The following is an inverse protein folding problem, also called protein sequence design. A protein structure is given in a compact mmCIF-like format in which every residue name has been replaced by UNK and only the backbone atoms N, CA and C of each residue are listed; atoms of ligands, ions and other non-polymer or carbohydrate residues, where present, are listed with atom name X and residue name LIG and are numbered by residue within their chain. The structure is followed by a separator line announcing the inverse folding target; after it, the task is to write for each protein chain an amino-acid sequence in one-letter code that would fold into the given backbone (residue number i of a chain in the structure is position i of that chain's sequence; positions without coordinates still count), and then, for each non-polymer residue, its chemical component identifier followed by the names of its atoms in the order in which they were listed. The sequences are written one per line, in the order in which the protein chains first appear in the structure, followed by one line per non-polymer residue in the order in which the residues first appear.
data_IF_434984120338
#
_entry.id   IF_434984120338
#
_cell.length_a   1.000
_cell.length_b   1.000
_cell.length_c   1.000
_cell.angle_alpha   90.00
_cell.angle_beta   90.00
_cell.angle_gamma   90.00
#
_symmetry.space_group_name_H-M   'P 1'
#
loop_
_entity.id
_entity.type
_entity.pdbx_description
1 polymer ?
#
# COMPACT_ATOMS: atom_id res chain seq x y z
N UNK A 1 -28.53 43.59 -5.58
CA UNK A 1 -27.23 43.34 -6.12
C UNK A 1 -27.27 41.45 -6.52
N UNK A 2 -27.10 41.60 -7.58
CA UNK A 2 -27.42 39.81 -7.81
C UNK A 2 -25.88 38.87 -8.48
N UNK A 3 -25.89 38.53 -7.49
CA UNK A 3 -24.84 37.82 -7.46
C UNK A 3 -24.78 37.09 -8.50
N UNK A 4 -23.47 37.40 -9.58
CA UNK A 4 -23.45 36.47 -11.03
C UNK A 4 -22.78 35.00 -10.67
N UNK A 5 -23.76 34.11 -10.16
CA UNK A 5 -23.77 32.59 -10.58
C UNK A 5 -23.16 32.73 -11.96
N UNK A 6 -21.17 32.24 -11.99
CA UNK A 6 -20.88 31.58 -13.36
C UNK A 6 -21.44 30.41 -13.76
N UNK A 7 -22.39 30.67 -14.84
CA UNK A 7 -23.10 29.27 -15.49
C UNK A 7 -21.97 29.05 -16.83
N UNK A 8 -21.39 28.10 -16.18
CA UNK A 8 -20.45 26.96 -17.42
C UNK A 8 -21.45 27.14 -18.88
N UNK A 9 -20.79 27.02 -19.91
CA UNK A 9 -21.99 27.11 -20.81
C UNK A 9 -22.11 25.70 -21.46
N UNK A 10 -22.81 24.90 -21.54
CA UNK A 10 -23.76 23.40 -21.73
C UNK A 10 -23.17 22.93 -22.05
N UNK A 11 -22.27 22.90 -23.25
CA UNK A 11 -21.40 22.43 -23.85
C UNK A 11 -19.58 21.98 -23.27
N UNK A 12 -19.06 22.70 -22.18
CA UNK A 12 -18.00 22.61 -22.25
C UNK A 12 -18.21 21.72 -20.87
N UNK A 13 -17.56 20.01 -20.86
CA UNK A 13 -17.47 19.22 -19.62
C UNK A 13 -15.66 19.26 -19.15
N UNK A 14 -14.92 19.69 -19.93
CA UNK A 14 -13.30 18.76 -19.71
C UNK A 14 -12.80 20.13 -19.70
N UNK A 15 -11.51 19.82 -18.61
CA UNK A 15 -11.04 20.83 -18.50
C UNK A 15 -9.27 20.36 -18.24
N UNK A 16 -8.41 21.02 -18.71
CA UNK A 16 -7.27 20.30 -18.71
C UNK A 16 -6.27 20.46 -17.31
N UNK A 17 -5.37 19.27 -17.08
CA UNK A 17 -4.71 19.06 -15.86
C UNK A 17 -3.78 20.22 -15.79
N UNK A 18 -3.22 20.78 -16.45
CA UNK A 18 -2.42 22.07 -16.43
C UNK A 18 -2.89 23.00 -15.60
N UNK A 19 -4.30 23.48 -16.20
CA UNK A 19 -5.21 24.30 -15.59
C UNK A 19 -5.87 23.81 -13.82
N UNK A 20 -6.02 22.52 -13.77
CA UNK A 20 -6.30 22.07 -12.36
C UNK A 20 -5.62 22.66 -11.59
N UNK A 21 -4.10 22.35 -12.34
CA UNK A 21 -3.34 22.44 -10.95
C UNK A 21 -2.88 23.68 -10.66
N UNK A 22 -2.85 24.29 -11.91
CA UNK A 22 -2.85 25.76 -11.56
C UNK A 22 -3.82 26.67 -10.47
N UNK A 23 -5.14 26.15 -10.60
CA UNK A 23 -5.90 26.90 -9.55
C UNK A 23 -5.87 26.25 -8.51
N UNK A 24 -5.68 24.96 -8.68
CA UNK A 24 -5.38 24.21 -7.13
C UNK A 24 -4.08 24.26 -5.96
N UNK A 25 -3.37 25.15 -7.15
CA UNK A 25 -1.65 25.17 -6.24
C UNK A 25 -0.92 24.38 -5.73
N UNK A 26 -1.26 23.24 -6.54
CA UNK A 26 -0.82 22.06 -5.93
C UNK A 26 0.25 21.43 -7.18
N UNK A 27 1.84 21.14 -6.99
CA UNK A 27 2.36 20.15 -7.76
C UNK A 27 1.56 19.00 -8.46
N UNK A 28 3.20 18.44 -9.35
CA UNK A 28 2.43 17.36 -9.75
C UNK A 28 2.43 15.92 -8.93
N UNK A 29 2.97 15.64 -8.05
CA UNK A 29 3.14 14.71 -7.46
C UNK A 29 1.84 14.78 -6.91
N UNK A 30 1.51 15.68 -6.24
CA UNK A 30 0.62 16.06 -5.41
C UNK A 30 -0.75 15.86 -6.07
N UNK A 31 -0.87 16.47 -7.63
CA UNK A 31 -1.95 16.09 -8.31
C UNK A 31 -2.31 14.53 -8.64
N UNK A 32 -1.33 13.93 -8.90
CA UNK A 32 -1.42 12.41 -9.53
C UNK A 32 -1.93 11.86 -7.80
N UNK A 33 -1.48 12.01 -6.44
CA UNK A 33 -1.75 11.41 -5.18
C UNK A 33 -3.49 11.69 -5.40
N UNK A 34 -3.74 13.03 -5.86
CA UNK A 34 -5.20 12.95 -5.58
C UNK A 34 -6.11 12.52 -6.16
N UNK A 35 -5.61 12.29 -7.25
CA UNK A 35 -6.34 12.11 -8.54
C UNK A 35 -6.37 10.30 -7.97
N UNK A 36 -5.14 9.81 -7.66
CA UNK A 36 -5.54 8.15 -7.48
C UNK A 36 -6.02 7.80 -6.23
N UNK A 37 -6.47 8.56 -5.43
CA UNK A 37 -6.89 8.36 -3.86
C UNK A 37 -8.52 8.92 -4.18
N UNK A 38 -8.62 9.22 -5.08
CA UNK A 38 -10.57 9.82 -5.61
C UNK A 38 -10.23 9.06 -6.31
N UNK A 39 -10.08 8.05 -6.98
CA UNK A 39 -10.69 7.21 -8.25
C UNK A 39 -11.15 8.14 -9.45
N UNK A 40 -9.97 8.95 -9.80
CA UNK A 40 -10.28 10.20 -10.80
C UNK A 40 -9.56 9.48 -12.36
N UNK A 41 -9.79 9.42 -13.31
CA UNK A 41 -9.15 8.94 -14.34
C UNK A 41 -9.02 9.89 -15.35
N UNK A 42 -8.09 10.48 -16.19
CA UNK A 42 -8.48 11.08 -17.39
C UNK A 42 -9.13 10.68 -18.92
N UNK A 43 -9.87 11.52 -19.19
CA UNK A 43 -10.59 11.74 -20.45
C UNK A 43 -10.49 11.93 -21.82
N UNK A 44 -10.81 11.19 -22.66
CA UNK A 44 -10.62 11.73 -24.39
C UNK A 44 -11.89 12.32 -24.34
N UNK A 45 -11.62 13.41 -25.35
CA UNK A 45 -12.80 14.04 -25.05
C UNK A 45 -12.67 14.98 -27.31
N UNK A 46 -13.88 14.74 -27.19
CA UNK A 46 -14.02 16.11 -28.58
C UNK A 46 -13.99 17.28 -27.94
N UNK A 47 -13.00 18.16 -29.11
CA UNK A 47 -12.73 19.85 -29.21
C UNK A 47 -13.42 20.70 -28.77
N UNK A 48 -14.87 20.15 -29.06
CA UNK A 48 -15.81 21.33 -28.76
C UNK A 48 -16.29 21.06 -27.32
N UNK A 49 -16.19 20.10 -26.78
CA UNK A 49 -16.32 19.95 -25.46
C UNK A 49 -15.11 20.65 -24.29
N UNK A 50 -14.23 20.34 -24.61
CA UNK A 50 -12.77 20.83 -23.68
C UNK A 50 -13.10 22.43 -23.41
N UNK A 51 -12.82 22.86 -22.29
CA UNK A 51 -12.92 23.95 -21.73
C UNK A 51 -12.34 25.27 -22.19
N UNK A 52 -10.74 23.97 -21.90
CA UNK A 52 -9.37 25.22 -22.80
C UNK A 52 -9.23 24.28 -24.05
N UNK A 53 -8.20 24.91 -24.65
CA UNK A 53 -7.45 24.16 -25.72
C UNK A 53 -6.20 23.86 -25.89
N UNK A 54 -5.91 23.35 -24.61
CA UNK A 54 -4.04 23.36 -24.47
C UNK A 54 -4.08 21.62 -25.10
N UNK A 55 -3.09 20.83 -25.21
CA UNK A 55 -2.37 20.23 -26.08
C UNK A 55 -1.65 19.25 -24.42
N UNK A 56 -3.18 18.83 -23.56
CA UNK A 56 -2.92 18.27 -22.50
C UNK A 56 -3.97 17.04 -22.16
N UNK A 57 -3.57 16.26 -21.01
CA UNK A 57 -4.46 15.34 -20.04
C UNK A 57 -5.73 16.20 -20.12
N UNK A 58 -6.95 15.70 -19.98
CA UNK A 58 -8.34 16.09 -19.44
C UNK A 58 -9.00 15.73 -18.45
N UNK A 59 -9.70 16.23 -17.69
CA UNK A 59 -10.81 15.68 -16.70
C UNK A 59 -11.99 16.07 -16.93
N UNK A 60 -12.80 15.42 -16.36
CA UNK A 60 -14.44 15.62 -15.90
C UNK A 60 -14.53 17.19 -15.00
N UNK A 61 -14.77 18.22 -14.82
CA UNK A 61 -15.15 19.20 -14.20
C UNK A 61 -15.74 19.19 -13.39
N UNK A 62 -16.95 18.21 -13.58
CA UNK A 62 -17.79 18.02 -12.06
C UNK A 62 -17.36 17.13 -10.93
N UNK A 63 -16.08 16.14 -11.28
CA UNK A 63 -15.36 15.16 -10.76
C UNK A 63 -14.40 15.97 -9.87
N UNK A 64 -13.93 17.01 -10.29
CA UNK A 64 -12.51 17.83 -10.10
C UNK A 64 -13.15 19.04 -9.09
N UNK A 65 -14.50 19.33 -9.76
CA UNK A 65 -15.18 20.47 -8.76
C UNK A 65 -16.04 19.50 -7.16
N UNK A 66 -16.01 18.08 -7.31
CA UNK A 66 -16.24 17.14 -6.05
C UNK A 66 -15.09 17.04 -5.25
N UNK A 67 -13.89 16.93 -5.69
CA UNK A 67 -12.87 17.07 -5.66
C UNK A 67 -12.21 18.26 -4.70
N UNK A 68 -11.70 19.40 -5.19
CA UNK A 68 -12.00 20.53 -4.47
C UNK A 68 -12.50 20.83 -3.12
N UNK A 69 -13.77 20.52 -2.53
CA UNK A 69 -14.36 20.80 -1.58
C UNK A 69 -14.05 19.78 -0.86
N UNK A 70 -13.38 18.53 -1.27
CA UNK A 70 -13.02 17.46 -0.11
C UNK A 70 -12.11 17.79 0.91
N UNK A 71 -12.04 17.13 1.91
CA UNK A 71 -11.17 17.19 2.88
C UNK A 71 -9.85 16.57 2.32
N UNK A 72 -9.76 15.35 1.38
CA UNK A 72 -8.68 14.91 1.06
C UNK A 72 -7.47 16.44 0.43
N UNK A 73 -8.21 17.03 -0.60
CA UNK A 73 -7.57 18.04 -1.54
C UNK A 73 -6.80 19.01 -0.19
N UNK A 74 -7.74 19.43 0.64
CA UNK A 74 -7.26 20.02 1.90
C UNK A 74 -5.77 19.43 2.18
N UNK A 75 -6.01 18.30 2.79
CA UNK A 75 -5.11 17.74 3.62
C UNK A 75 -3.14 17.69 2.65
N UNK A 76 -4.00 17.09 1.17
CA UNK A 76 -2.76 17.49 1.27
C UNK A 76 -1.51 18.39 0.04
N UNK A 77 -2.97 19.55 0.28
CA UNK A 77 -2.00 20.61 0.08
C UNK A 77 -1.23 21.07 1.46
N UNK A 78 -1.55 20.43 2.36
CA UNK A 78 -1.21 20.63 4.01
C UNK A 78 0.36 19.67 3.95
N UNK A 79 -0.07 18.42 3.30
CA UNK A 79 1.15 18.05 3.04
C UNK A 79 2.36 17.77 1.90
N UNK A 80 1.62 18.71 0.79
CA UNK A 80 2.67 19.07 0.09
C UNK A 80 3.59 20.47 0.65
N UNK A 81 2.89 21.47 1.32
CA UNK A 81 3.54 22.77 2.34
C UNK A 81 4.50 21.56 3.73
N UNK A 82 4.10 20.78 4.07
CA UNK A 82 5.14 20.42 5.32
C UNK A 82 6.21 19.52 3.91
N UNK A 83 6.13 18.90 2.83
CA UNK A 83 6.84 17.80 2.18
C UNK A 83 7.86 19.13 1.61
N UNK A 84 7.82 20.16 1.41
CA UNK A 84 8.43 21.54 0.94
C UNK A 84 9.28 21.87 2.01
N UNK A 85 8.65 22.35 3.22
CA UNK A 85 9.39 22.80 4.62
C UNK A 85 10.48 21.80 5.12
N UNK A 86 10.40 20.41 5.09
CA UNK A 86 11.31 19.46 4.86
C UNK A 86 12.57 19.14 4.41
N UNK A 87 12.13 19.68 3.15
CA UNK A 87 12.88 19.49 2.07
C UNK A 87 14.33 20.73 2.10
N UNK A 88 13.12 21.90 2.70
CA UNK A 88 14.44 23.00 2.68
C UNK A 88 15.39 22.86 4.32
N UNK A 89 15.13 21.78 5.07
CA UNK A 89 15.61 21.52 6.09
C UNK A 89 16.69 20.53 6.19
N UNK A 90 15.98 19.55 5.36
CA UNK A 90 16.94 18.63 5.17
C UNK A 90 18.18 19.41 4.33
N UNK A 91 17.90 19.83 3.17
CA UNK A 91 19.44 20.27 2.64
C UNK A 91 19.80 21.71 3.27
N UNK A 92 19.61 22.22 4.55
CA UNK A 92 20.23 23.00 5.24
C UNK A 92 21.34 22.26 6.29
N UNK A 93 20.24 21.18 6.81
CA UNK A 93 21.50 20.11 7.86
C UNK A 93 22.57 19.36 6.49
N UNK A 94 22.16 19.10 5.64
CA UNK A 94 23.97 18.67 4.36
C UNK A 94 24.50 19.87 4.72
N UNK A 95 24.18 21.02 4.28
CA UNK A 95 24.92 21.95 3.85
C UNK A 95 25.64 22.11 5.62
N UNK A 96 24.96 22.24 6.73
CA UNK A 96 25.38 22.51 8.33
C UNK A 96 26.96 20.92 7.89
N UNK A 97 26.68 19.80 7.69
CA UNK A 97 26.98 19.08 7.77
C UNK A 97 28.65 18.82 7.16
N UNK A 98 28.19 19.20 5.95
CA UNK A 98 29.62 19.81 4.78
C UNK A 98 30.70 20.81 4.81
N UNK A 99 29.69 21.32 5.71
CA UNK A 99 30.94 23.06 6.62
C UNK A 99 31.81 22.11 8.02
N UNK A 100 30.71 21.82 8.58
CA UNK A 100 31.18 20.68 9.91
C UNK A 100 32.42 19.55 9.24
N UNK A 101 32.60 19.11 8.46
CA UNK A 101 33.40 18.49 7.56
C UNK A 101 34.33 19.32 7.16
N UNK A 102 34.40 19.85 6.44
CA UNK A 102 35.29 20.81 5.77
C UNK A 102 36.03 21.73 7.01
N UNK A 103 35.57 21.94 7.55
CA UNK A 103 35.99 22.94 8.95
C UNK A 103 36.53 22.67 10.34
N UNK A 104 36.58 20.82 10.26
CA UNK A 104 37.23 20.02 11.07
C UNK A 104 36.66 19.99 12.38
N UNK A 105 36.08 18.75 13.38
CA UNK A 105 35.61 18.73 14.56
C UNK A 105 36.21 19.44 15.44
N UNK A 106 37.41 20.67 16.01
CA UNK A 106 37.85 21.28 16.66
C UNK A 106 37.56 22.96 16.74
N UNK A 107 36.99 23.07 15.56
CA UNK A 107 36.42 25.01 15.65
C UNK A 107 35.55 25.31 15.61
N UNK A 108 34.16 24.64 16.14
CA UNK A 108 33.10 25.41 16.42
C UNK A 108 33.21 25.22 18.12
N UNK A 109 32.97 26.04 18.88
CA UNK A 109 33.16 26.55 20.14
C UNK A 109 32.50 28.25 19.92
N UNK A 110 31.20 27.76 20.09
CA UNK A 110 30.37 28.62 20.43
C UNK A 110 29.91 29.67 18.96
N UNK A 111 28.32 29.33 19.16
CA UNK A 111 27.18 30.02 18.48
C UNK A 111 26.06 30.42 19.83
N UNK A 112 25.35 31.19 20.04
CA UNK A 112 24.64 31.41 21.02
C UNK A 112 23.65 31.24 20.34
N UNK A 113 22.67 30.97 21.35
CA UNK A 113 21.11 30.71 21.64
C UNK A 113 20.50 31.91 20.26
N UNK A 114 20.44 31.63 18.96
CA UNK A 114 19.51 32.58 18.25
C UNK A 114 17.81 31.93 19.15
N UNK A 115 17.34 32.81 19.76
CA UNK A 115 16.39 33.19 20.23
C UNK A 115 15.37 32.98 19.50
N UNK A 116 13.48 32.66 19.52
CA UNK A 116 12.38 32.37 18.81
C UNK A 116 12.31 33.65 17.79
N UNK A 117 12.72 32.96 16.40
CA UNK A 117 11.79 33.88 15.61
C UNK A 117 9.98 33.48 15.81
N UNK A 118 9.94 34.65 16.34
CA UNK A 118 8.48 34.36 16.45
C UNK A 118 7.65 35.16 14.69
N UNK A 119 7.07 34.33 14.19
CA UNK A 119 6.38 35.52 12.86
C UNK A 119 5.75 36.29 13.24
N UNK A 120 6.28 37.27 12.89
CA UNK A 120 4.80 38.44 13.20
C UNK A 120 4.89 39.39 11.54
N UNK A 121 3.68 39.52 11.56
CA UNK A 121 2.88 39.64 10.21
C UNK A 121 3.58 41.11 10.06
N UNK A 122 3.86 41.67 8.98
CA UNK A 122 4.09 42.50 8.18
C UNK A 122 2.39 42.89 7.96
N UNK A 123 1.67 43.45 8.21
CA UNK A 123 0.81 44.89 8.19
C UNK A 123 0.91 45.92 8.49
N UNK A 124 0.85 46.87 7.86
CA UNK A 124 1.29 48.50 8.54
C UNK A 124 -0.20 48.88 9.29
N UNK A 125 0.15 49.76 10.54
CA UNK A 125 -0.09 51.10 10.15
C UNK A 125 -0.13 51.49 11.90
N UNK A 126 0.79 52.65 11.72
CA UNK A 126 0.92 54.10 12.84
C UNK A 126 1.38 53.70 14.24
N UNK A 127 2.09 54.49 14.25
CA UNK A 127 2.61 54.29 15.99
C UNK A 127 1.70 55.57 16.56
N UNK A 128 1.28 54.80 17.66
CA UNK A 128 0.71 56.10 19.28
C UNK A 128 1.92 56.03 20.33
N UNK A 129 2.60 56.19 20.79
CA UNK A 129 3.59 56.21 22.16
C UNK A 129 2.75 56.09 23.28
N UNK A 130 2.80 55.51 24.32
CA UNK A 130 3.57 55.84 25.82
C UNK A 130 3.52 55.28 26.80
N UNK A 131 4.49 54.87 27.50
CA UNK A 131 5.60 55.42 28.68
C UNK A 131 4.73 54.01 29.55
N UNK A 132 5.68 53.22 30.56
CA UNK A 132 6.21 53.09 31.81
C UNK A 132 4.69 53.21 32.70
N UNK A 133 5.05 52.31 33.67
CA UNK A 133 5.05 52.56 34.83
C UNK A 133 4.97 51.00 35.95
N UNK A 134 5.82 51.09 36.95
CA UNK A 134 6.16 49.46 37.70
C UNK A 134 4.77 49.65 38.69
N UNK A 135 4.67 48.29 38.84
CA UNK A 135 4.81 47.81 40.80
C UNK A 135 3.11 48.17 41.86
N UNK A 136 2.62 46.82 42.19
CA UNK A 136 1.84 47.16 43.12
C UNK A 136 0.97 46.22 43.36
N UNK A 137 1.35 45.48 44.71
CA UNK A 137 0.77 44.19 45.32
C UNK A 137 -0.64 44.40 45.46
N UNK A 138 -1.18 43.38 45.78
CA UNK A 138 -2.32 43.05 46.54
C UNK A 138 -2.23 41.47 47.26
N UNK A 139 -2.31 41.25 48.41
CA UNK A 139 -2.87 40.37 49.03
C UNK A 139 -3.89 40.30 48.97
N UNK A 140 -4.86 38.45 49.61
CA UNK A 140 -5.68 38.73 50.67
C UNK A 140 -6.03 37.15 50.17
N UNK A 141 -5.94 36.26 51.58
CA UNK A 141 -7.01 35.94 52.88
C UNK A 141 -7.70 34.55 52.32
N UNK A 142 -7.50 33.65 52.42
CA UNK A 142 -7.80 32.46 53.21
C UNK A 142 -9.77 32.03 53.17
N UNK A 143 -9.82 30.95 53.04
CA UNK A 143 -10.79 29.62 53.52
C UNK A 143 -10.62 28.36 53.53
N UNK A 144 -10.33 27.81 54.30
CA UNK A 144 -10.77 26.52 55.32
C UNK A 144 -10.62 25.39 53.97
N UNK A 145 -9.69 24.40 54.16
CA UNK A 145 -10.24 23.16 54.86
C UNK A 145 -11.39 21.85 55.07
N UNK A 146 -10.99 21.06 55.16
CA UNK A 146 -11.61 19.45 55.39
C UNK A 146 -12.43 18.29 54.29
N UNK A 147 -12.21 17.26 54.33
CA UNK A 147 -11.74 16.48 54.74
C UNK A 147 -11.61 15.14 53.86
N UNK A 148 -10.49 14.08 53.57
CA UNK A 148 -10.55 12.68 54.00
C UNK A 148 -10.91 12.12 52.90
N UNK A 149 -10.17 10.30 52.83
CA UNK A 149 -10.52 9.51 52.17
C UNK A 149 -9.29 9.41 51.05
N UNK A 150 -8.01 9.27 50.67
CA UNK A 150 -7.33 7.56 51.32
C UNK A 150 -7.53 6.81 49.77
N UNK A 151 -6.52 6.65 49.16
CA UNK A 151 -6.11 5.13 49.20
C UNK A 151 -4.86 5.02 47.93
N UNK A 152 -3.70 5.20 48.08
CA UNK A 152 -2.88 4.33 48.23
C UNK A 152 -2.40 3.48 47.11
N UNK A 153 -1.58 3.23 45.48
CA UNK A 153 -0.37 3.17 45.59
C UNK A 153 0.68 3.24 45.08
N UNK A 154 1.97 3.22 45.57
CA UNK A 154 3.52 3.12 45.13
C UNK A 154 3.72 3.25 43.83
N UNK A 155 4.71 3.37 43.13
CA UNK A 155 5.68 2.59 42.28
C UNK A 155 7.55 3.70 42.91
N UNK A 156 7.93 3.54 43.87
CA UNK A 156 9.52 4.14 43.54
C UNK A 156 10.15 2.68 42.73
N UNK A 157 11.28 3.35 42.10
CA UNK A 157 12.79 2.97 42.54
C UNK A 157 13.49 3.36 41.24
N UNK A 158 13.86 4.51 41.10
CA UNK A 158 15.14 5.56 41.00
C UNK A 158 16.21 4.70 41.33
N UNK A 159 17.46 3.80 41.42
CA UNK A 159 18.19 4.55 40.24
C UNK A 159 19.56 3.17 39.79
N UNK A 160 20.14 3.54 38.97
CA UNK A 160 21.76 2.85 39.01
C UNK A 160 22.45 3.73 37.57
N UNK A 161 22.97 4.81 37.36
CA UNK A 161 24.38 4.94 37.13
C UNK A 161 24.55 4.30 35.81
N UNK A 162 25.11 4.84 34.51
CA UNK A 162 26.12 4.75 34.00
C UNK A 162 26.32 6.35 33.53
N UNK A 163 27.16 6.96 33.89
CA UNK A 163 28.16 8.66 34.07
C UNK A 163 29.25 8.36 33.51
N UNK A 164 29.88 8.51 32.10
CA UNK A 164 31.07 8.57 31.76
C UNK A 164 30.80 9.54 30.47
N UNK A 165 30.94 11.08 30.89
CA UNK A 165 31.64 11.94 29.51
C UNK A 165 31.97 11.71 28.78
N UNK A 166 30.67 11.74 27.64
CA UNK A 166 31.28 12.23 26.21
C UNK A 166 30.76 13.63 25.91
N UNK A 167 31.30 14.36 25.52
CA UNK A 167 31.25 15.93 25.28
C UNK A 167 30.87 16.02 23.61
N UNK A 168 29.93 15.63 23.34
CA UNK A 168 29.40 15.66 22.35
C UNK A 168 27.62 15.95 22.41
N UNK A 169 26.95 17.59 22.31
CA UNK A 169 26.17 18.06 22.41
C UNK A 169 25.61 17.90 20.80
N UNK A 170 25.11 16.66 20.68
CA UNK A 170 24.20 16.34 19.44
C UNK A 170 22.93 17.23 19.85
N UNK A 171 22.88 18.29 18.68
CA UNK A 171 21.62 19.41 19.10
C UNK A 171 20.23 18.53 18.56
N UNK A 172 19.19 18.06 19.40
CA UNK A 172 18.40 17.36 19.32
C UNK A 172 17.26 18.04 18.39
N UNK A 173 17.77 18.52 17.36
CA UNK A 173 16.72 19.41 16.77
C UNK A 173 15.27 18.12 16.54
N UNK A 174 14.31 19.03 17.29
CA UNK A 174 12.98 18.28 17.31
C UNK A 174 11.74 17.72 15.99
N UNK A 175 12.73 17.59 15.09
CA UNK A 175 11.99 17.29 13.52
C UNK A 175 10.42 16.21 13.66
N UNK A 176 10.81 15.21 14.05
CA UNK A 176 9.72 14.16 14.26
C UNK A 176 7.76 15.06 14.89
N UNK A 177 8.15 15.92 15.78
CA UNK A 177 6.66 16.57 16.17
C UNK A 177 6.62 17.46 15.37
N UNK A 178 7.39 18.23 14.60
CA UNK A 178 7.03 19.27 14.21
C UNK A 178 6.16 19.26 12.43
N UNK A 179 6.78 18.18 11.88
CA UNK A 179 6.46 17.97 10.84
C UNK A 179 5.94 17.01 10.34
N UNK A 180 4.17 16.49 10.76
CA UNK A 180 3.71 15.24 10.72
C UNK A 180 2.86 15.61 9.91
N UNK A 181 3.24 14.72 8.50
CA UNK A 181 1.80 14.74 7.79
C UNK A 181 0.80 14.07 8.34
N UNK A 182 -0.45 14.87 7.85
CA UNK A 182 -1.61 14.64 7.84
C UNK A 182 -2.13 13.36 7.20
N UNK A 183 -2.79 12.71 8.18
CA UNK A 183 -3.08 11.40 7.89
C UNK A 183 -4.30 11.39 6.92
N UNK A 184 -4.19 10.19 5.90
CA UNK A 184 -5.79 10.31 5.16
C UNK A 184 -6.41 9.26 5.61
N UNK A 185 -8.29 9.94 5.56
CA UNK A 185 -9.13 9.05 5.93
C UNK A 185 -9.63 8.07 4.96
N UNK A 186 -8.22 6.75 4.75
CA UNK A 186 -8.96 5.74 3.92
C UNK A 186 -10.36 5.42 4.15
N UNK A 187 -10.94 5.35 5.27
CA UNK A 187 -12.75 4.73 5.78
C UNK A 187 -13.67 5.49 4.60
N UNK A 188 -13.55 6.69 4.43
CA UNK A 188 -14.12 7.40 3.63
C UNK A 188 -13.93 7.47 2.37
N UNK A 189 -12.57 7.24 1.92
CA UNK A 189 -12.33 7.07 0.43
C UNK A 189 -12.86 5.39 0.11
N UNK A 190 -12.14 5.07 0.46
CA UNK A 190 -12.87 3.14 0.51
C UNK A 190 -14.37 3.50 0.76
N UNK A 191 -14.98 4.00 1.31
CA UNK A 191 -16.64 4.45 1.18
C UNK A 191 -17.12 4.50 -0.31
N UNK A 192 -16.45 5.54 -0.42
CA UNK A 192 -16.86 6.25 -1.86
C UNK A 192 -16.01 5.22 -3.13
N UNK A 193 -15.37 4.59 -3.08
CA UNK A 193 -14.48 3.91 -4.16
C UNK A 193 -15.69 2.67 -4.22
N UNK A 194 -15.76 2.04 -3.37
CA UNK A 194 -16.86 1.09 -2.48
C UNK A 194 -17.93 1.09 -2.14
N UNK A 195 -19.06 1.23 -3.08
CA UNK A 195 -20.46 1.38 -2.54
C UNK A 195 -20.95 0.08 -1.30
N UNK A 196 -21.05 -1.10 -2.11
CA UNK A 196 -21.53 -1.92 -1.32
C UNK A 196 -20.16 -2.54 -0.68
N UNK A 197 -20.11 -4.18 0.35
CA UNK A 197 -19.06 -4.90 0.31
C UNK A 197 -18.64 -5.81 -0.96
N UNK A 198 -20.19 -5.96 -1.68
CA UNK A 198 -19.91 -6.94 -2.97
C UNK A 198 -18.70 -6.08 -4.11
N UNK A 199 -19.03 -5.10 -4.26
CA UNK A 199 -18.46 -4.24 -5.05
C UNK A 199 -16.23 -3.99 -4.27
N UNK A 200 -16.68 -4.09 -3.03
CA UNK A 200 -15.31 -4.61 -2.30
C UNK A 200 -14.43 -5.63 -2.83
N UNK A 201 -15.12 -6.42 -2.68
CA UNK A 201 -14.72 -8.17 -3.20
C UNK A 201 -14.35 -7.89 -4.27
N UNK A 202 -14.86 -7.76 -5.07
CA UNK A 202 -14.51 -7.50 -7.02
C UNK A 202 -13.30 -6.47 -6.96
N UNK A 203 -13.02 -5.46 -5.86
CA UNK A 203 -11.72 -4.87 -5.52
C UNK A 203 -10.64 -5.68 -4.91
N UNK A 204 -11.14 -6.83 -4.75
CA UNK A 204 -9.92 -7.61 -3.57
C UNK A 204 -8.92 -8.09 -4.44
N UNK A 205 -8.89 -8.59 -5.81
CA UNK A 205 -8.21 -8.78 -7.25
C UNK A 205 -6.87 -7.45 -6.97
N UNK A 206 -7.58 -6.57 -7.55
CA UNK A 206 -6.56 -5.37 -7.43
C UNK A 206 -5.83 -5.15 -6.55
N UNK A 207 -6.41 -5.37 -5.44
CA UNK A 207 -5.99 -4.95 -3.95
C UNK A 207 -4.26 -6.00 -3.81
N UNK A 208 -4.81 -6.99 -3.76
CA UNK A 208 -3.95 -8.22 -3.40
C UNK A 208 -2.90 -8.07 -4.33
N UNK A 209 -3.19 -8.07 -6.42
CA UNK A 209 -1.92 -7.98 -6.45
C UNK A 209 -1.27 -6.99 -6.55
N UNK A 210 -2.05 -5.10 -6.04
CA UNK A 210 -0.76 -4.47 -5.88
C UNK A 210 -0.25 -4.58 -4.77
N UNK A 211 -0.28 -5.26 -3.85
CA UNK A 211 0.07 -5.35 -2.65
C UNK A 211 1.40 -6.42 -2.89
N UNK A 212 1.37 -7.06 -3.74
CA UNK A 212 2.53 -8.17 -3.84
C UNK A 212 3.52 -7.50 -4.54
N UNK A 213 2.71 -6.41 -5.83
CA UNK A 213 4.15 -5.62 -6.51
C UNK A 213 4.72 -4.62 -5.36
N UNK A 214 3.85 -4.36 -4.53
CA UNK A 214 4.78 -3.72 -3.81
C UNK A 214 5.73 -4.37 -2.92
N UNK A 215 5.49 -5.29 -2.55
CA UNK A 215 6.33 -6.08 -2.29
C UNK A 215 7.56 -6.29 -2.78
N UNK A 216 7.50 -6.33 -4.10
CA UNK A 216 8.62 -7.28 -5.02
C UNK A 216 9.19 -6.23 -5.45
N UNK A 217 8.53 -4.87 -6.24
CA UNK A 217 9.27 -3.89 -6.26
C UNK A 217 9.53 -2.72 -5.74
N UNK A 218 9.03 -2.31 -4.73
CA UNK A 218 8.88 -1.12 -3.64
C UNK A 218 9.59 -1.89 -2.61
N UNK A 219 9.76 -3.07 -2.44
CA UNK A 219 10.71 -4.00 -0.59
C UNK A 219 9.53 -3.39 0.31
N UNK A 220 8.33 -3.06 -0.07
CA UNK A 220 7.88 -3.11 1.14
C UNK A 220 7.82 -3.85 2.00
N UNK A 221 7.03 -3.74 3.73
CA UNK A 221 7.39 -4.93 4.55
C UNK A 221 5.81 -5.35 4.15
N UNK A 222 5.47 -6.31 3.45
CA UNK A 222 4.16 -6.58 3.35
C UNK A 222 3.55 -8.07 3.40
N UNK A 223 4.44 -8.74 3.95
CA UNK A 223 4.24 -10.06 4.47
C UNK A 223 3.19 -10.38 5.28
N UNK A 224 2.79 -9.56 6.38
CA UNK A 224 1.82 -9.61 7.54
C UNK A 224 0.51 -9.98 6.92
N UNK A 225 -0.06 -8.62 5.84
CA UNK A 225 -1.33 -8.97 5.36
C UNK A 225 -1.81 -9.62 4.71
N UNK A 226 -0.22 -10.37 3.95
CA UNK A 226 -0.75 -11.31 2.81
C UNK A 226 -0.61 -12.89 3.09
N UNK A 227 0.06 -12.85 4.51
CA UNK A 227 -0.53 -14.10 6.12
C UNK A 227 -1.23 -13.85 5.98
N UNK A 228 -1.77 -13.53 6.68
CA UNK A 228 -3.22 -13.20 7.32
C UNK A 228 -4.01 -13.45 6.32
N UNK A 229 -4.07 -12.96 5.01
CA UNK A 229 -5.30 -13.89 4.23
C UNK A 229 -5.24 -14.60 3.61
N UNK A 230 -3.72 -15.24 3.24
CA UNK A 230 -3.93 -16.53 3.32
C UNK A 230 -3.96 -17.95 4.05
N UNK A 231 -4.04 -17.11 5.82
CA UNK A 231 -4.71 -18.09 6.88
C UNK A 231 -6.01 -18.19 6.59
N UNK A 232 -6.44 -16.94 6.58
CA UNK A 232 -8.32 -16.85 5.93
C UNK A 232 -8.65 -17.80 5.17
N UNK A 233 -8.03 -17.67 3.95
CA UNK A 233 -8.39 -18.65 2.82
C UNK A 233 -8.19 -20.25 2.96
N UNK A 234 -7.33 -20.64 4.23
CA UNK A 234 -7.08 -22.00 4.73
C UNK A 234 -8.17 -22.32 5.52
N UNK A 235 -8.49 -21.43 6.75
CA UNK A 235 -9.41 -21.13 7.28
C UNK A 235 -10.70 -21.33 7.23
N UNK A 236 -11.40 -20.87 6.01
CA UNK A 236 -12.81 -21.35 5.60
C UNK A 236 -12.90 -21.53 4.28
N UNK A 237 -11.63 -22.82 3.88
CA UNK A 237 -11.69 -22.81 2.57
C UNK A 237 -12.22 -22.42 1.56
N UNK A 238 -11.33 -20.91 1.28
CA UNK A 238 -11.98 -20.58 -0.08
C UNK A 238 -11.12 -20.57 -1.33
N UNK A 239 -9.50 -21.19 -1.10
CA UNK A 239 -8.89 -21.44 -2.17
C UNK A 239 -9.51 -22.96 -3.25
N UNK A 240 -9.66 -22.75 -3.98
CA UNK A 240 -10.52 -23.89 -5.22
C UNK A 240 -9.55 -24.72 -6.21
N UNK A 241 -8.97 -23.33 -6.95
CA UNK A 241 -7.81 -23.98 -8.25
C UNK A 241 -6.72 -23.41 -7.86
N UNK A 242 -5.53 -23.74 -8.46
CA UNK A 242 -4.08 -23.50 -8.20
C UNK A 242 -3.48 -23.47 -9.54
N UNK A 243 -2.32 -23.03 -9.83
CA UNK A 243 -1.82 -23.07 -10.89
C UNK A 243 -0.16 -22.55 -10.49
N UNK A 244 0.66 -23.46 -11.33
CA UNK A 244 2.10 -23.05 -10.82
C UNK A 244 2.48 -22.37 -12.78
N UNK A 245 2.69 -21.08 -12.71
CA UNK A 245 3.23 -20.62 -14.22
C UNK A 245 4.76 -20.03 -14.16
N UNK A 246 4.95 -19.58 -15.57
CA UNK A 246 5.85 -18.46 -15.49
C UNK A 246 6.70 -17.60 -14.68
N UNK A 247 5.60 -16.82 -14.68
CA UNK A 247 6.12 -15.64 -14.51
C UNK A 247 5.11 -15.76 -12.93
N UNK A 248 4.38 -16.29 -12.13
CA UNK A 248 3.94 -16.44 -10.95
C UNK A 248 2.96 -17.40 -10.75
N UNK A 249 2.19 -17.37 -9.59
CA UNK A 249 1.59 -18.37 -9.34
C UNK A 249 0.05 -17.68 -9.31
N UNK A 250 -0.95 -18.55 -9.74
CA UNK A 250 -2.26 -17.78 -9.66
C UNK A 250 -3.11 -19.22 -8.82
N UNK A 251 -3.80 -18.65 -7.93
CA UNK A 251 -4.60 -18.83 -7.06
C UNK A 251 -6.25 -18.43 -7.49
N UNK A 252 -7.31 -19.44 -7.49
CA UNK A 252 -8.77 -19.37 -7.89
C UNK A 252 -9.73 -19.57 -6.47
N UNK A 253 -9.88 -18.20 -5.66
CA UNK A 253 -10.95 -18.20 -4.72
C UNK A 253 -12.05 -18.09 -5.14
N UNK A 254 -12.89 -18.75 -4.23
CA UNK A 254 -14.04 -18.85 -4.38
C UNK A 254 -15.04 -18.43 -3.51
N UNK A 255 -15.61 -17.53 -3.12
CA UNK A 255 -16.29 -16.83 -1.72
C UNK A 255 -18.13 -16.64 -2.43
N UNK A 256 -18.91 -17.61 -1.51
CA UNK A 256 -19.91 -17.68 -2.20
C UNK A 256 -20.59 -17.40 -3.14
N UNK A 257 -20.50 -18.10 -4.57
CA UNK A 257 -20.21 -17.94 -5.98
C UNK A 257 -19.28 -17.37 -6.55
N UNK A 258 -18.83 -16.07 -5.93
CA UNK A 258 -17.74 -15.79 -6.61
C UNK A 258 -16.49 -15.60 -6.40
N UNK A 259 -16.20 -15.78 -7.85
CA UNK A 259 -14.90 -16.28 -8.60
C UNK A 259 -13.58 -15.19 -7.94
N UNK A 260 -12.74 -15.27 -7.77
CA UNK A 260 -11.70 -14.34 -7.85
C UNK A 260 -10.31 -15.13 -8.28
N UNK A 261 -9.41 -14.65 -9.19
CA UNK A 261 -7.89 -15.12 -9.82
C UNK A 261 -7.23 -14.01 -9.18
N UNK A 262 -6.42 -14.86 -8.06
CA UNK A 262 -5.58 -13.64 -7.16
C UNK A 262 -3.97 -14.12 -8.00
N UNK A 263 -3.52 -13.57 -8.71
CA UNK A 263 -2.27 -13.66 -9.61
C UNK A 263 -0.75 -13.56 -8.20
N UNK A 264 0.09 -14.38 -7.67
CA UNK A 264 1.20 -13.52 -6.89
C UNK A 264 2.32 -13.73 -8.04
N UNK A 265 2.82 -12.52 -7.74
CA UNK A 265 4.17 -12.57 -9.16
C UNK A 265 4.95 -12.94 -8.17
N UNK A 266 6.41 -13.54 -9.16
CA UNK A 266 7.32 -14.24 -8.63
C UNK A 266 8.31 -12.76 -8.15
N UNK A 267 9.26 -12.86 -7.47
CA UNK A 267 10.63 -11.63 -7.31
C UNK A 267 10.99 -11.80 -8.56
N UNK A 268 11.01 -10.67 -9.09
CA UNK A 268 11.77 -10.52 -10.19
C UNK A 268 13.01 -9.89 -9.83
N UNK A 269 14.38 -10.05 -9.85
CA UNK A 269 15.53 -9.23 -10.51
C UNK A 269 15.58 -8.33 -11.54
N UNK A 270 14.71 -7.07 -11.68
CA UNK A 270 15.13 -6.36 -12.73
C UNK A 270 16.24 -5.61 -13.09
N UNK A 271 16.86 -6.21 -13.98
CA UNK A 271 18.48 -5.43 -14.39
C UNK A 271 17.93 -4.05 -14.87
N UNK A 272 16.65 -3.51 -15.20
CA UNK A 272 16.24 -2.18 -16.07
C UNK A 272 15.88 -1.39 -14.71
N UNK A 273 16.65 -0.06 -14.66
CA UNK A 273 16.05 0.71 -13.68
C UNK A 273 15.29 1.93 -14.42
N UNK A 274 15.32 1.87 -14.90
CA UNK A 274 14.52 3.17 -15.76
C UNK A 274 12.91 3.23 -15.62
N UNK A 275 12.38 1.90 -15.74
CA UNK A 275 10.95 1.88 -15.95
C UNK A 275 10.59 1.51 -14.38
N UNK A 276 11.43 1.38 -13.46
CA UNK A 276 11.12 1.71 -11.58
C UNK A 276 10.70 2.65 -11.31
N UNK A 277 12.03 3.74 -11.76
CA UNK A 277 11.52 5.03 -11.02
C UNK A 277 9.93 5.71 -11.48
N UNK A 278 9.48 5.79 -12.41
CA UNK A 278 8.13 6.36 -12.91
C UNK A 278 7.11 5.42 -12.35
N UNK A 279 6.71 4.13 -12.18
CA UNK A 279 5.83 2.75 -11.62
C UNK A 279 6.13 3.42 -9.97
N UNK A 280 7.27 3.80 -8.92
CA UNK A 280 7.33 4.00 -6.97
C UNK A 280 5.77 4.70 -7.10
N UNK A 281 5.91 5.89 -7.60
CA UNK A 281 4.87 6.89 -7.24
C UNK A 281 3.74 6.57 -7.28
N UNK A 282 2.95 6.04 -8.27
CA UNK A 282 2.05 5.55 -8.38
C UNK A 282 1.63 4.48 -7.55
N UNK A 283 2.40 3.05 -7.51
CA UNK A 283 2.49 2.03 -6.33
C UNK A 283 3.00 2.77 -5.25
N UNK A 284 3.47 3.99 -4.45
CA UNK A 284 3.24 4.28 -3.28
C UNK A 284 2.42 4.84 -3.05
N UNK A 285 0.86 5.62 -3.67
CA UNK A 285 0.04 6.07 -3.25
C UNK A 285 -1.27 4.97 -3.22
N UNK A 286 -1.08 3.93 -4.22
CA UNK A 286 -1.90 2.66 -4.12
C UNK A 286 -1.90 1.84 -3.09
N UNK A 287 -0.42 1.74 -2.27
CA UNK A 287 -0.11 0.77 -1.31
C UNK A 287 -0.72 1.27 -0.35
N UNK A 288 -0.98 2.53 0.17
CA UNK A 288 -1.84 3.01 1.25
C UNK A 288 -3.31 2.94 1.49
N UNK A 289 -3.88 2.79 0.09
CA UNK A 289 -5.23 2.70 -0.16
C UNK A 289 -5.74 1.14 -0.03
N UNK A 290 -4.91 0.46 -0.70
CA UNK A 290 -5.17 -0.50 -1.17
C UNK A 290 -5.10 -2.01 0.15
N UNK A 291 -3.87 -1.46 1.44
CA UNK A 291 -3.11 -2.21 2.48
C UNK A 291 -4.28 -1.45 3.39
N UNK A 292 -5.38 -0.43 3.68
CA UNK A 292 -6.61 -0.12 4.22
C UNK A 292 -7.41 -1.21 3.94
N UNK A 293 -7.58 -0.66 2.38
CA UNK A 293 -8.69 -1.98 1.82
C UNK A 293 -8.29 -3.12 2.47
N UNK A 294 -7.67 -3.67 1.93
CA UNK A 294 -7.16 -5.09 2.41
C UNK A 294 -7.61 -5.24 3.83
N UNK A 295 -7.01 -4.75 5.23
CA UNK A 295 -7.42 -4.48 6.37
C UNK A 295 -8.88 -4.76 6.80
N UNK A 296 -9.51 -3.73 6.36
CA UNK A 296 -11.25 -3.30 6.68
C UNK A 296 -11.95 -4.81 5.73
N UNK A 297 -11.55 -5.02 4.46
CA UNK A 297 -12.08 -6.26 4.15
C UNK A 297 -12.25 -7.49 4.58
N UNK A 298 -10.97 -7.65 5.30
CA UNK A 298 -10.57 -9.05 5.90
C UNK A 298 -10.92 -8.93 7.32
N UNK A 299 -11.22 -7.50 8.15
CA UNK A 299 -12.02 -7.92 9.36
C UNK A 299 -13.72 -7.73 8.80
N UNK A 300 -14.10 -7.58 8.01
CA UNK A 300 -15.63 -7.93 7.63
C UNK A 300 -15.50 -9.36 7.12
N UNK A 301 -15.43 -10.11 6.04
CA UNK A 301 -15.16 -11.15 5.86
C UNK A 301 -14.48 -12.18 6.99
N UNK A 302 -14.01 -11.83 8.32
CA UNK A 302 -13.59 -13.00 9.49
C UNK A 302 -14.75 -13.16 10.17
N UNK A 303 -15.78 -12.00 10.19
CA UNK A 303 -17.15 -11.97 10.78
C UNK A 303 -18.44 -12.36 10.00
N UNK A 304 -17.89 -12.69 8.79
CA UNK A 304 -18.97 -13.08 7.63
C UNK A 304 -19.10 -14.86 7.33
N UNK A 305 -17.81 -15.36 7.46
CA UNK A 305 -17.44 -16.27 7.03
C UNK A 305 -17.26 -17.16 8.41
N UNK A 306 -18.25 -18.18 8.48
CA UNK A 306 -17.88 -19.44 9.08
C UNK A 306 -17.02 -19.81 9.41
N UNK A 307 -15.89 -20.36 10.16
CA UNK A 307 -15.07 -21.24 10.19
C UNK A 307 -15.25 -22.52 10.06
N UNK A 308 -14.69 -22.77 8.84
CA UNK A 308 -15.01 -25.08 8.51
C UNK A 308 -14.15 -25.17 9.00
N UNK A 309 -14.38 -27.04 9.84
CA UNK A 309 -13.33 -27.71 10.03
C UNK A 309 -13.08 -28.84 9.21
N UNK A 310 -12.21 -28.93 9.43
CA UNK A 310 -10.98 -29.65 8.44
C UNK A 310 -10.82 -31.09 8.64
N UNK A 311 -12.37 -31.47 7.78
CA UNK A 311 -12.46 -32.81 7.47
C UNK A 311 -12.12 -33.87 6.23
N UNK A 312 -11.90 -33.45 5.23
CA UNK A 312 -11.79 -34.39 4.20
C UNK A 312 -10.70 -33.55 3.19
N UNK A 313 -9.59 -32.48 3.17
CA UNK A 313 -8.58 -32.41 2.53
C UNK A 313 -8.00 -33.14 1.72
N UNK A 314 -7.59 -32.81 0.50
CA UNK A 314 -6.73 -34.04 -0.46
C UNK A 314 -5.61 -34.58 0.29
N UNK A 315 -4.76 -33.49 0.74
CA UNK A 315 -3.49 -34.11 1.73
C UNK A 315 -3.81 -34.31 3.14
N UNK A 316 -4.99 -34.51 3.22
CA UNK A 316 -5.25 -35.28 4.72
C UNK A 316 -4.07 -36.57 5.21
N UNK A 317 -3.36 -35.79 6.69
CA UNK A 317 -2.37 -36.91 7.30
C UNK A 317 -1.11 -37.42 6.52
N UNK A 318 -0.50 -36.44 5.51
CA UNK A 318 0.46 -36.59 4.35
C UNK A 318 1.29 -35.10 5.14
N UNK A 319 2.13 -35.31 5.16
CA UNK A 319 3.71 -34.95 5.62
C UNK A 319 4.75 -34.38 4.46
N UNK A 320 4.65 -32.75 4.15
CA UNK A 320 5.47 -32.71 3.13
C UNK A 320 6.94 -32.05 3.75
N UNK A 321 7.86 -32.11 2.90
CA UNK A 321 9.16 -31.29 3.30
C UNK A 321 9.59 -30.71 1.84
N UNK A 322 9.54 -29.10 2.02
CA UNK A 322 9.87 -28.62 0.85
C UNK A 322 11.22 -28.11 1.05
N UNK A 323 12.07 -28.74 -0.32
CA UNK A 323 13.58 -28.14 -0.44
C UNK A 323 13.96 -26.49 -0.98
N UNK A 324 12.66 -26.27 -1.78
CA UNK A 324 13.18 -25.00 -2.15
C UNK A 324 12.56 -23.88 -1.76
N UNK A 325 13.57 -23.49 -1.08
CA UNK A 325 13.24 -21.98 -0.24
C UNK A 325 12.13 -20.94 -0.95
N UNK A 326 12.58 -20.73 -1.98
CA UNK A 326 11.97 -20.11 -3.13
C UNK A 326 10.22 -20.01 -3.17
N UNK A 327 10.05 -21.35 -3.26
CA UNK A 327 8.49 -21.82 -3.52
C UNK A 327 8.06 -22.41 -2.52
N UNK A 328 8.73 -22.48 -1.21
CA UNK A 328 8.15 -22.82 0.37
C UNK A 328 6.59 -22.05 0.98
N UNK A 329 7.09 -20.96 0.82
CA UNK A 329 5.52 -19.81 1.17
C UNK A 329 4.15 -20.39 -0.22
N UNK A 330 4.19 -20.72 -1.21
CA UNK A 330 3.55 -21.18 -2.20
C UNK A 330 3.05 -22.77 -1.68
N UNK A 331 3.57 -23.63 -1.79
CA UNK A 331 3.87 -25.00 -1.69
C UNK A 331 3.12 -24.96 -0.72
N UNK A 332 3.80 -24.10 0.85
CA UNK A 332 3.27 -24.79 2.30
C UNK A 332 1.58 -24.02 2.39
N UNK A 333 1.02 -23.11 1.39
CA UNK A 333 0.16 -22.36 1.11
C UNK A 333 -0.80 -23.24 0.62
N UNK A 334 -0.42 -24.20 -0.28
CA UNK A 334 -1.34 -25.02 -1.05
C UNK A 334 -1.47 -26.38 -0.27
N UNK A 335 -0.88 -27.07 0.51
CA UNK A 335 -0.39 -28.07 1.10
C UNK A 335 -1.64 -27.74 2.48
N UNK A 336 -1.34 -26.83 3.02
CA UNK A 336 -2.32 -26.23 4.04
C UNK A 336 -3.94 -26.10 3.94
N UNK A 337 -4.08 -25.22 2.65
CA UNK A 337 -5.40 -25.90 2.36
C UNK A 337 -6.12 -26.41 2.14
N UNK A 338 -5.12 -27.69 1.40
CA UNK A 338 -5.76 -29.23 1.22
C UNK A 338 -5.33 -30.03 2.58
N UNK A 339 -5.17 -29.62 3.70
CA UNK A 339 -5.15 -30.18 5.35
C UNK A 339 -4.17 -31.16 5.19
N UNK A 340 -3.03 -30.79 4.52
CA UNK A 340 -1.55 -31.65 4.67
C UNK A 340 -0.42 -30.74 5.58
N UNK A 341 0.38 -31.40 6.30
CA UNK A 341 1.17 -30.65 7.23
C UNK A 341 2.48 -30.76 6.45
N UNK A 342 3.33 -29.96 7.03
CA UNK A 342 4.59 -29.50 6.24
C UNK A 342 5.47 -29.45 7.93
N UNK A 343 6.61 -30.75 7.34
CA UNK A 343 7.40 -31.12 7.90
C UNK A 343 8.60 -30.41 8.41
N UNK A 344 9.42 -30.02 9.20
CA UNK A 344 10.43 -29.56 9.37
C UNK A 344 11.70 -30.20 9.01
N UNK A 345 11.43 -31.73 8.97
CA UNK A 345 12.65 -32.66 8.48
C UNK A 345 12.37 -33.67 7.58
N UNK A 346 13.38 -33.84 6.65
CA UNK A 346 12.80 -34.82 6.10
C UNK A 346 12.41 -36.45 5.78
N UNK A 347 13.23 -36.62 7.07
CA UNK A 347 12.77 -38.34 7.69
C UNK A 347 11.10 -38.67 7.92
N UNK A 348 10.80 -37.75 8.55
CA UNK A 348 9.19 -37.30 9.04
C UNK A 348 8.18 -36.77 7.95
N UNK A 349 8.74 -36.53 6.73
CA UNK A 349 7.77 -36.47 5.60
C UNK A 349 7.74 -37.76 4.74
N UNK A 350 6.04 -37.91 4.14
CA UNK A 350 5.68 -38.72 3.31
C UNK A 350 6.34 -38.35 1.83
N UNK A 351 6.61 -36.89 1.78
CA UNK A 351 7.15 -36.42 0.49
C UNK A 351 7.86 -35.31 0.29
N UNK A 352 9.10 -35.41 -0.59
CA UNK A 352 10.34 -34.57 -0.21
C UNK A 352 9.89 -34.03 -1.66
N UNK A 353 9.49 -32.46 -1.81
CA UNK A 353 9.34 -31.58 -2.97
C UNK A 353 10.67 -30.71 -3.37
N UNK A 354 10.76 -30.66 -4.54
CA UNK A 354 11.80 -30.13 -4.45
C UNK A 354 12.25 -29.64 -6.24
N UNK A 355 12.86 -29.19 -6.72
CA UNK A 355 13.40 -29.00 -8.33
C UNK A 355 14.92 -29.25 -8.85
N UNK A 356 15.87 -29.04 -7.88
CA UNK A 356 16.95 -29.03 -8.23
C UNK A 356 17.93 -29.06 -6.57
N UNK A 357 18.33 -30.26 -6.39
CA UNK A 357 19.67 -30.96 -5.29
C UNK A 357 20.25 -32.00 -5.69
N UNK A 358 21.54 -32.05 -5.81
CA UNK A 358 22.38 -33.53 -6.17
C UNK A 358 21.45 -34.66 -5.96
N UNK A 359 21.14 -35.76 -7.07
CA UNK A 359 21.39 -37.29 -6.70
C UNK A 359 20.20 -37.86 -6.34
N UNK A 360 19.64 -36.56 -4.95
CA UNK A 360 18.61 -37.35 -4.20
C UNK A 360 17.06 -37.05 -4.94
N UNK A 361 16.11 -38.34 -4.79
CA UNK A 361 14.66 -38.78 -5.01
C UNK A 361 14.31 -37.57 -4.21
N UNK A 362 13.55 -36.61 -5.17
CA UNK A 362 12.33 -35.81 -5.19
C UNK A 362 11.25 -35.74 -5.91
N UNK A 363 10.10 -35.08 -5.25
CA UNK A 363 8.93 -35.27 -6.66
C UNK A 363 9.04 -33.30 -6.55
N UNK A 364 8.60 -32.94 -7.81
CA UNK A 364 8.40 -32.01 -8.44
C UNK A 364 7.63 -31.30 -7.97
N UNK A 365 7.34 -30.30 -7.86
CA UNK A 365 6.37 -28.82 -7.06
C UNK A 365 4.99 -29.31 -7.52
N UNK A 366 5.35 -29.44 -8.71
CA UNK A 366 4.05 -29.70 -9.91
C UNK A 366 2.66 -30.59 -9.25
N UNK A 367 3.10 -31.47 -9.29
CA UNK A 367 2.78 -32.76 -8.10
C UNK A 367 1.64 -32.29 -7.16
N UNK A 368 1.97 -31.16 -6.29
CA UNK A 368 1.19 -30.17 -5.21
C UNK A 368 -0.22 -29.69 -6.01
N UNK A 369 0.19 -28.97 -6.81
CA UNK A 369 -0.56 -27.79 -7.78
C UNK A 369 -1.63 -29.22 -8.38
N UNK A 370 -1.24 -29.92 -8.95
CA UNK A 370 -2.10 -30.82 -9.85
C UNK A 370 -2.59 -32.02 -8.63
N UNK A 371 -2.40 -32.74 -7.87
CA UNK A 371 -3.04 -33.02 -7.02
C UNK A 371 -3.89 -32.36 -6.49
N UNK A 372 -3.76 -30.97 -6.14
CA UNK A 372 -4.76 -30.07 -5.35
C UNK A 372 -6.19 -30.31 -6.40
N UNK A 373 -5.52 -29.89 -7.35
CA UNK A 373 -6.50 -29.23 -8.50
C UNK A 373 -7.68 -30.93 -9.25
N UNK A 374 -6.90 -31.73 -8.67
CA UNK A 374 -7.62 -33.13 -9.10
C UNK A 374 -8.38 -33.86 -7.68
N UNK A 375 -8.45 -32.55 -7.00
CA UNK A 375 -8.87 -33.36 -5.80
C UNK A 375 -8.12 -34.77 -5.10
N UNK A 376 -7.35 -34.84 -5.30
CA UNK A 376 -7.14 -36.66 -5.31
C UNK A 376 -5.45 -36.34 -5.10
N UNK A 377 -4.65 -37.26 -4.70
CA UNK A 377 -3.18 -37.77 -4.54
C UNK A 377 -3.03 -38.40 -5.85
N UNK A 378 -2.15 -37.71 -6.75
CA UNK A 378 -1.83 -38.11 -7.68
C UNK A 378 -0.42 -39.42 -7.57
N UNK A 379 -0.26 -40.18 -8.71
CA UNK A 379 0.88 -40.87 -8.90
C UNK A 379 1.81 -40.21 -8.77
N UNK A 380 2.70 -39.95 -7.55
CA UNK A 380 4.00 -39.40 -7.44
C UNK A 380 5.21 -39.78 -8.10
N UNK A 381 5.26 -40.98 -8.86
CA UNK A 381 6.53 -41.22 -9.46
C UNK A 381 6.27 -40.79 -10.75
N UNK A 382 5.10 -40.39 -11.36
CA UNK A 382 5.15 -39.09 -12.74
C UNK A 382 5.61 -37.89 -12.49
N UNK A 383 5.66 -37.58 -11.55
CA UNK A 383 6.56 -36.13 -11.15
C UNK A 383 7.68 -36.43 -10.45
N UNK A 384 8.38 -37.38 -10.56
CA UNK A 384 9.42 -37.65 -9.87
C UNK A 384 10.50 -37.25 -11.10
N UNK A 385 12.28 -36.63 -10.82
CA UNK A 385 13.00 -36.12 -11.93
C UNK A 385 13.65 -37.69 -12.12
N UNK A 386 14.03 -38.44 -12.81
CA UNK A 386 14.31 -37.52 -14.39
C UNK A 386 13.17 -37.91 -14.93
N UNK A 387 12.01 -38.59 -14.61
CA UNK A 387 10.72 -38.53 -15.94
C UNK A 387 10.33 -37.18 -16.41
N UNK A 388 9.36 -36.96 -17.66
CA UNK A 388 9.10 -36.15 -18.08
C UNK A 388 7.93 -35.85 -17.67
N UNK A 389 7.95 -34.57 -16.60
CA UNK A 389 6.48 -34.23 -16.41
C UNK A 389 5.35 -34.18 -17.03
N UNK A 390 4.25 -34.28 -16.55
CA UNK A 390 2.62 -34.91 -16.85
C UNK A 390 2.32 -33.13 -17.69
N UNK A 391 1.64 -33.06 -18.59
CA UNK A 391 1.12 -31.42 -19.01
C UNK A 391 0.50 -30.90 -17.89
N UNK A 392 1.18 -30.04 -17.31
CA UNK A 392 0.33 -28.86 -16.55
C UNK A 392 -0.16 -27.92 -17.48
N UNK A 393 -1.26 -28.40 -17.19
CA UNK A 393 -2.83 -27.35 -18.18
C UNK A 393 -3.50 -26.50 -17.29
N UNK A 394 -3.13 -25.14 -17.74
CA UNK A 394 -3.95 -24.36 -16.97
C UNK A 394 -5.15 -24.49 -16.89
N UNK A 395 -6.03 -24.72 -15.35
CA UNK A 395 -7.37 -25.23 -14.81
C UNK A 395 -8.45 -24.43 -15.09
N UNK A 396 -8.03 -23.15 -15.18
CA UNK A 396 -9.26 -22.16 -14.87
C UNK A 396 -9.86 -21.98 -16.71
N UNK A 397 -11.52 -22.10 -16.57
CA UNK A 397 -12.48 -22.07 -17.39
C UNK A 397 -12.08 -20.50 -17.36
N UNK A 398 -11.42 -19.63 -17.51
CA UNK A 398 -11.29 -17.85 -17.04
C UNK A 398 -11.04 -17.41 -18.30
N UNK A 399 -12.14 -16.84 -18.94
CA UNK A 399 -12.05 -15.59 -20.51
C UNK A 399 -11.58 -14.39 -19.49
N UNK A 400 -10.26 -14.43 -19.46
CA UNK A 400 -9.67 -12.99 -19.07
C UNK A 400 -10.25 -11.84 -19.89
N UNK A 401 -11.14 -11.98 -20.81
CA UNK A 401 -11.36 -11.29 -21.62
C UNK A 401 -12.99 -11.01 -21.81
N UNK A 402 -13.83 -11.67 -20.82
CA UNK A 402 -15.23 -11.54 -21.05
C UNK A 402 -15.96 -10.64 -21.02
N UNK A 403 -15.30 -9.41 -20.77
CA UNK A 403 -16.23 -7.84 -20.40
C UNK A 403 -15.34 -7.12 -21.22
N UNK A 404 -14.42 -7.32 -22.51
CA UNK A 404 -13.56 -6.60 -22.93
C UNK A 404 -15.06 -5.72 -23.66
N UNK A 405 -15.60 -4.56 -23.97
CA UNK A 405 -16.69 -3.89 -24.41
C UNK A 405 -15.50 -3.78 -25.99
N UNK A 406 -16.40 -3.48 -26.83
CA UNK A 406 -15.92 -3.19 -28.04
C UNK A 406 -15.24 -1.61 -28.03
N UNK A 407 -15.49 -0.66 -27.58
CA UNK A 407 -14.78 0.15 -27.42
C UNK A 407 -13.14 -0.28 -26.60
N UNK A 408 -13.70 -0.82 -25.18
CA UNK A 408 -11.94 -1.30 -24.92
C UNK A 408 -10.94 -2.06 -26.27
N UNK A 409 -11.49 -3.02 -26.91
CA UNK A 409 -10.84 -3.51 -28.29
C UNK A 409 -10.55 -2.35 -28.87
N UNK A 410 -11.08 -1.41 -29.21
CA UNK A 410 -10.69 -0.32 -30.10
C UNK A 410 -9.43 0.14 -29.36
N UNK A 411 -9.12 0.51 -28.56
CA UNK A 411 -8.19 0.85 -27.86
C UNK A 411 -6.93 0.31 -27.52
N UNK A 412 -6.79 -1.25 -27.53
CA UNK A 412 -6.13 -2.39 -27.38
C UNK A 412 -4.90 -2.17 -28.32
N UNK A 413 -3.96 -2.59 -28.28
CA UNK A 413 -2.73 -2.55 -29.20
C UNK A 413 -2.88 -3.94 -30.33
N UNK A 414 -2.48 -4.25 -31.63
CA UNK A 414 -2.74 -4.84 -32.17
C UNK A 414 -2.52 -6.21 -31.55
N UNK A 415 -1.10 -6.53 -31.22
CA UNK A 415 -0.85 -7.55 -30.14
C UNK A 415 -1.25 -8.21 -29.17
N UNK A 416 -2.45 -7.08 -28.56
CA UNK A 416 -3.05 -7.32 -27.38
C UNK A 416 -4.46 -8.20 -28.35
N UNK A 417 -4.86 -7.44 -29.24
CA UNK A 417 -6.36 -7.81 -29.92
C UNK A 417 -6.08 -9.59 -30.41
N UNK A 418 -4.87 -9.66 -31.13
CA UNK A 418 -4.40 -10.68 -31.42
C UNK A 418 -4.23 -11.79 -30.50
N UNK A 419 -3.44 -11.74 -28.85
CA UNK A 419 -3.53 -12.72 -28.04
C UNK A 419 -5.24 -12.82 -27.64
N UNK A 420 -6.25 -11.81 -27.58
CA UNK A 420 -7.31 -12.17 -27.06
C UNK A 420 -8.39 -13.29 -28.43
N UNK A 421 -7.58 -13.17 -29.36
CA UNK A 421 -8.49 -14.02 -30.66
C UNK A 421 -8.19 -15.50 -30.50
N UNK A 422 -6.54 -15.40 -30.20
CA UNK A 422 -5.62 -16.73 -30.73
C UNK A 422 -6.35 -17.51 -28.79
N UNK A 423 -7.09 -16.99 -27.86
CA UNK A 423 -7.52 -17.65 -26.49
C UNK A 423 -5.90 -17.76 -25.85
N UNK A 424 -5.26 -17.04 -25.80
CA UNK A 424 -3.99 -17.61 -25.80
C UNK A 424 -3.33 -17.71 -24.27
N UNK A 425 -3.76 -19.21 -24.29
CA UNK A 425 -3.42 -19.82 -22.87
C UNK A 425 -1.84 -19.52 -22.46
N UNK A 426 -0.78 -18.40 -23.36
CA UNK A 426 0.20 -18.41 -22.82
C UNK A 426 0.64 -17.54 -22.03
N UNK A 427 -0.24 -16.99 -21.52
CA UNK A 427 0.15 -15.90 -20.12
C UNK A 427 0.65 -16.42 -18.98
N UNK A 428 -0.21 -18.03 -19.04
CA UNK A 428 0.57 -18.65 -17.45
C UNK A 428 1.99 -19.87 -17.73
#
# INVERSE_FOLDING_TARGET
MVVRGYIIPDQKKYVSKTLIKGKFKIDEDSFNELCILSNIYPKLCKRKLKYDKRNDIYYLIADIKKIYLSDLHRNIKINQRIKKMRYKYLKREEIFRKIKEDLGDGMVIGEERIGEITDSRVVGEEIIETKKIEKGNFEDGNLEKENSKVENIKKNELDENVNIRDSNISIPFKTDKIYKFKKYNFAEILKNKYSSLLDSMKGLKESLCTIVLCKTVMKYECTEIINKYKNFMIKHKILKKTFIGKTGICYLLTFDGLEIVWIYSYDYENENKDDEIKNMNVLKYLYGICNAHLKFLLFKLEKIYPVKENTNGVFKNFKFYILDEKFKEHISFVVMAGDGNISNTKEESDYVIGISTTQELFVHPQFVFDSFNANKILDHYKYMSPNNLPDHKFPFDYNFYENITELQTMIMSKNTKERIKEHDKRIF
#
